data_IF_143222400671
#
_entry.id   IF_143222400671
#
_cell.length_a   1.000
_cell.length_b   1.000
_cell.length_c   1.000
_cell.angle_alpha   90.00
_cell.angle_beta   90.00
_cell.angle_gamma   90.00
#
_symmetry.space_group_name_H-M   'P 1'
#
loop_
_entity.id
_entity.type
_entity.pdbx_description
1 polymer ?
#
# COMPACT_ATOMS: atom_id res chain seq x y z
N UNK A 1 -29.06 -18.19 -3.84
CA UNK A 1 -29.10 -17.49 -2.34
C UNK A 1 -29.61 -17.39 -1.10
N UNK A 2 -30.83 -17.88 -1.12
CA UNK A 2 -31.73 -17.99 -0.44
C UNK A 2 -31.33 -18.81 0.42
N UNK A 3 -30.85 -20.27 -0.15
CA UNK A 3 -30.21 -21.27 1.27
C UNK A 3 -28.94 -20.90 1.63
N UNK A 4 -28.05 -19.93 0.65
CA UNK A 4 -26.50 -19.88 1.37
C UNK A 4 -26.83 -18.95 2.34
N UNK A 5 -27.79 -17.83 2.26
CA UNK A 5 -28.35 -16.70 3.88
C UNK A 5 -28.84 -18.11 5.07
N UNK A 6 -29.88 -18.83 4.31
CA UNK A 6 -30.34 -20.09 5.49
C UNK A 6 -29.28 -20.50 6.57
N UNK A 7 -28.53 -21.06 5.60
CA UNK A 7 -26.81 -21.74 6.27
C UNK A 7 -26.04 -20.36 7.26
N UNK A 8 -25.83 -19.70 6.18
CA UNK A 8 -25.36 -18.43 7.31
C UNK A 8 -25.47 -17.61 8.34
N UNK A 9 -26.94 -17.37 8.00
CA UNK A 9 -27.56 -16.32 9.14
C UNK A 9 -28.85 -16.92 9.39
N UNK A 10 -29.02 -18.47 9.58
CA UNK A 10 -30.29 -19.44 10.08
C UNK A 10 -31.46 -18.51 9.46
N UNK A 11 -31.48 -17.83 8.28
CA UNK A 11 -32.69 -16.93 7.84
C UNK A 11 -32.45 -16.69 6.38
N UNK A 12 -33.55 -16.82 5.42
CA UNK A 12 -33.28 -16.72 4.14
C UNK A 12 -33.39 -15.34 3.31
N UNK A 13 -33.55 -14.46 4.35
CA UNK A 13 -33.82 -13.62 4.14
C UNK A 13 -32.86 -12.59 3.57
N UNK A 14 -32.45 -11.82 2.33
CA UNK A 14 -31.38 -10.90 1.77
C UNK A 14 -31.63 -9.57 2.41
N UNK A 15 -30.79 -8.83 3.64
CA UNK A 15 -30.66 -7.54 4.05
C UNK A 15 -29.45 -7.22 4.04
N UNK A 16 -29.82 -5.50 3.86
CA UNK A 16 -28.64 -5.02 3.00
C UNK A 16 -26.91 -5.20 4.77
N UNK A 17 -27.77 -5.43 5.86
CA UNK A 17 -26.65 -5.44 7.06
C UNK A 17 -26.42 -7.02 6.76
N UNK A 18 -26.88 -8.18 6.45
CA UNK A 18 -26.55 -9.63 6.05
C UNK A 18 -25.33 -9.45 4.84
N UNK A 19 -25.59 -8.70 4.10
CA UNK A 19 -25.01 -8.79 3.05
C UNK A 19 -23.90 -8.13 3.16
N UNK A 20 -23.74 -7.22 3.65
CA UNK A 20 -22.60 -6.14 4.13
C UNK A 20 -21.50 -7.07 5.33
N UNK A 21 -22.23 -7.68 6.37
CA UNK A 21 -21.53 -9.21 7.02
C UNK A 21 -21.07 -10.37 6.37
N UNK A 22 -21.36 -11.15 5.11
CA UNK A 22 -20.99 -11.83 4.28
C UNK A 22 -19.27 -11.54 3.85
N UNK A 23 -19.64 -9.93 3.26
CA UNK A 23 -19.04 -9.37 2.20
C UNK A 23 -17.43 -9.01 3.10
N UNK A 24 -17.59 -8.51 4.20
CA UNK A 24 -16.83 -7.87 5.71
C UNK A 24 -16.36 -9.10 6.06
N UNK A 25 -16.92 -10.59 5.94
CA UNK A 25 -16.19 -11.80 6.12
C UNK A 25 -15.25 -12.52 5.41
N UNK A 26 -15.92 -12.30 3.93
CA UNK A 26 -15.02 -12.38 3.02
C UNK A 26 -14.02 -11.78 2.27
N UNK A 27 -13.99 -10.26 2.78
CA UNK A 27 -12.90 -9.45 2.93
C UNK A 27 -11.61 -9.70 3.86
N UNK A 28 -12.01 -10.09 5.25
CA UNK A 28 -11.16 -10.75 5.97
C UNK A 28 -10.66 -11.99 5.78
N UNK A 29 -11.30 -12.58 4.90
CA UNK A 29 -10.40 -13.67 4.62
C UNK A 29 -9.34 -14.25 3.47
N UNK A 30 -9.05 -12.65 3.08
CA UNK A 30 -8.43 -12.37 1.86
C UNK A 30 -6.96 -11.72 2.72
N UNK A 31 -6.03 -12.62 3.25
CA UNK A 31 -4.91 -12.22 3.81
C UNK A 31 -3.85 -12.94 2.86
N UNK A 32 -3.15 -11.82 2.45
CA UNK A 32 -1.54 -12.14 1.99
C UNK A 32 -0.16 -12.01 2.79
N UNK A 33 0.11 -13.36 3.37
CA UNK A 33 1.18 -13.69 3.97
C UNK A 33 2.57 -14.52 3.94
N UNK A 34 1.87 -15.10 2.14
CA UNK A 34 3.20 -15.84 1.99
C UNK A 34 4.09 -15.75 0.76
N UNK A 35 4.45 -14.17 0.74
CA UNK A 35 5.11 -13.15 0.11
C UNK A 35 6.63 -13.87 0.21
N UNK A 36 7.59 -13.85 -0.94
CA UNK A 36 8.86 -13.27 -0.74
C UNK A 36 9.59 -12.69 0.78
N UNK A 37 9.26 -12.15 1.35
CA UNK A 37 9.26 -10.79 1.87
C UNK A 37 8.65 -11.53 2.99
N UNK A 38 8.14 -11.99 3.38
CA UNK A 38 7.16 -13.16 4.91
C UNK A 38 8.25 -14.51 4.87
N UNK A 39 8.64 -15.23 4.23
CA UNK A 39 9.59 -16.25 4.02
C UNK A 39 10.57 -15.84 4.66
N UNK A 40 11.37 -14.33 4.12
CA UNK A 40 12.37 -13.84 4.63
C UNK A 40 12.45 -13.45 6.18
N UNK A 41 11.35 -12.34 6.25
CA UNK A 41 10.69 -12.59 7.59
C UNK A 41 10.80 -13.51 8.73
N UNK A 42 9.97 -14.53 8.40
CA UNK A 42 10.13 -15.94 9.02
C UNK A 42 11.45 -16.29 9.91
N UNK A 43 12.38 -16.47 8.72
CA UNK A 43 13.89 -16.68 9.45
C UNK A 43 14.51 -15.61 10.35
N UNK A 44 14.34 -14.74 10.10
CA UNK A 44 14.99 -13.64 11.06
C UNK A 44 14.14 -12.68 11.77
N UNK A 45 12.77 -12.75 12.10
CA UNK A 45 12.10 -12.18 13.05
C UNK A 45 12.54 -10.45 12.97
N UNK A 46 13.28 -10.19 11.94
CA UNK A 46 13.58 -8.70 11.88
C UNK A 46 13.81 -7.96 10.27
N UNK A 47 12.83 -7.17 10.17
CA UNK A 47 12.69 -6.65 8.68
C UNK A 47 14.03 -5.73 8.50
N UNK A 48 14.65 -5.10 9.17
CA UNK A 48 15.95 -4.64 9.19
C UNK A 48 17.00 -5.27 8.87
N UNK A 49 17.22 -6.35 9.17
CA UNK A 49 18.44 -7.33 8.73
C UNK A 49 18.26 -8.26 7.22
N UNK A 50 19.51 -7.94 6.71
CA UNK A 50 19.65 -8.84 5.65
C UNK A 50 18.84 -10.24 5.13
N UNK A 51 17.94 -10.42 4.30
CA UNK A 51 16.98 -12.00 3.96
C UNK A 51 18.04 -12.22 2.89
N UNK A 52 18.27 -14.18 3.62
CA UNK A 52 19.40 -15.07 2.74
C UNK A 52 18.36 -15.14 1.88
N UNK A 53 16.69 -15.57 1.48
CA UNK A 53 16.04 -15.55 0.18
C UNK A 53 16.04 -14.27 -0.35
N UNK A 54 17.03 -13.27 -0.15
CA UNK A 54 16.80 -12.28 -1.34
C UNK A 54 17.69 -11.77 -2.09
N UNK A 55 18.24 -11.34 -2.90
CA UNK A 55 18.69 -10.97 -4.13
C UNK A 55 20.02 -9.57 -3.20
N UNK A 56 20.94 -9.29 -3.95
CA UNK A 56 21.44 -7.99 -3.32
C UNK A 56 20.54 -7.12 -3.25
N UNK A 57 20.11 -6.71 -4.40
CA UNK A 57 19.56 -5.46 -5.25
C UNK A 57 17.97 -5.58 -4.30
N UNK A 58 17.57 -6.63 -3.82
CA UNK A 58 15.99 -6.85 -3.29
C UNK A 58 16.36 -6.23 -1.68
N UNK A 59 17.46 -6.97 -0.55
CA UNK A 59 18.17 -6.50 0.69
C UNK A 59 18.55 -4.68 0.51
N UNK A 60 19.27 -4.37 -0.49
CA UNK A 60 19.10 -3.29 -0.51
C UNK A 60 18.16 -2.12 -0.48
N UNK A 61 17.03 -2.41 -1.13
CA UNK A 61 15.84 -1.78 -1.99
C UNK A 61 14.92 -2.01 0.01
N UNK A 62 14.85 -3.14 0.12
CA UNK A 62 14.58 -3.51 1.78
C UNK A 62 15.16 -2.67 2.89
N UNK A 63 16.96 -2.38 2.71
CA UNK A 63 17.38 -1.04 3.64
C UNK A 63 17.07 0.17 3.48
N UNK A 64 16.96 0.57 2.00
CA UNK A 64 16.29 1.82 1.88
C UNK A 64 14.78 2.45 2.08
N UNK A 65 14.09 1.21 2.12
CA UNK A 65 12.48 1.48 2.54
C UNK A 65 12.26 1.67 3.91
N UNK A 66 12.62 0.77 5.08
CA UNK A 66 13.44 1.17 6.01
C UNK A 66 13.71 2.13 6.58
N UNK A 67 14.71 2.36 5.60
CA UNK A 67 15.91 3.60 6.31
C UNK A 67 15.28 5.38 6.33
N UNK A 68 15.71 6.24 7.62
CA UNK A 68 15.58 7.96 7.54
C UNK A 68 15.71 8.51 5.98
N UNK A 69 16.41 7.68 4.91
CA UNK A 69 16.43 8.31 4.03
C UNK A 69 15.41 8.63 3.15
N UNK A 70 14.80 7.06 3.05
CA UNK A 70 13.60 7.34 2.31
C UNK A 70 12.41 7.82 2.91
N UNK A 71 12.31 7.31 4.20
CA UNK A 71 11.06 7.37 4.59
C UNK A 71 9.90 6.31 4.68
N UNK A 72 9.95 5.56 3.84
CA UNK A 72 8.98 5.16 3.47
C UNK A 72 8.10 3.98 4.10
N UNK A 73 8.96 3.41 5.40
CA UNK A 73 8.10 2.73 6.09
C UNK A 73 7.33 3.38 7.93
N UNK A 74 7.72 5.37 7.37
CA UNK A 74 7.00 5.78 8.56
C UNK A 74 5.82 6.09 7.81
N UNK A 75 4.96 5.60 6.82
CA UNK A 75 3.65 5.52 6.47
C UNK A 75 2.82 4.33 6.38
N UNK A 76 4.22 3.24 5.53
CA UNK A 76 3.94 1.88 5.66
C UNK A 76 4.35 1.21 6.45
N UNK A 77 3.67 1.18 7.61
CA UNK A 77 4.37 0.98 8.97
C UNK A 77 3.74 -0.73 9.65
N UNK A 78 2.91 -1.27 9.08
CA UNK A 78 2.65 -2.61 9.87
C UNK A 78 3.19 -3.30 8.80
N UNK A 79 2.86 -4.98 9.57
CA UNK A 79 3.06 -6.05 8.20
C UNK A 79 2.22 -5.95 7.20
N UNK A 80 1.11 -5.52 6.96
CA UNK A 80 0.93 -5.41 5.88
C UNK A 80 1.37 -4.12 5.07
N UNK A 81 2.07 -3.31 5.79
CA UNK A 81 2.47 -2.34 4.78
C UNK A 81 1.55 -0.85 4.48
N UNK A 82 0.51 -0.63 5.20
CA UNK A 82 -0.36 -0.32 5.29
C UNK A 82 -0.35 1.09 6.20
N UNK A 83 -1.12 2.15 6.87
CA UNK A 83 -0.56 3.37 7.31
C UNK A 83 -1.88 3.54 8.60
N UNK A 84 -1.76 3.89 9.02
CA UNK A 84 -2.84 4.28 10.29
C UNK A 84 -3.56 5.28 10.07
N UNK A 85 -3.31 6.53 9.11
CA UNK A 85 -3.88 7.78 8.62
C UNK A 85 -3.80 7.70 7.46
N UNK A 86 -4.69 8.73 6.55
CA UNK A 86 -5.14 9.40 5.35
C UNK A 86 -3.39 10.44 5.54
N UNK A 87 -2.93 10.24 4.57
CA UNK A 87 -1.87 11.31 4.33
C UNK A 87 -1.79 12.22 2.76
N UNK A 88 -1.33 13.29 2.75
CA UNK A 88 -1.41 14.26 1.59
C UNK A 88 0.07 13.85 1.26
N UNK A 89 0.11 13.16 0.04
CA UNK A 89 1.89 12.60 -0.39
C UNK A 89 2.20 13.86 -1.73
N UNK A 90 1.63 15.18 -1.79
CA UNK A 90 2.14 15.90 -2.94
C UNK A 90 1.99 15.66 -3.58
N UNK A 91 1.04 15.06 -4.23
CA UNK A 91 0.79 14.73 -5.83
C UNK A 91 0.33 16.05 -6.85
N UNK A 92 -0.43 17.01 -5.94
CA UNK A 92 -0.60 17.99 -6.59
C UNK A 92 -0.47 19.47 -6.01
N UNK A 93 0.01 20.61 -6.54
CA UNK A 93 0.42 21.33 -5.82
C UNK A 93 -0.45 22.63 -5.52
N UNK A 94 -1.38 21.93 -6.32
CA UNK A 94 -3.11 22.98 -6.15
C UNK A 94 -3.94 21.66 -6.14
N UNK A 95 -4.81 21.31 -5.13
CA UNK A 95 -5.76 20.53 -4.85
C UNK A 95 -6.87 20.80 -5.69
N UNK A 96 -7.55 19.60 -6.47
CA UNK A 96 -8.81 19.42 -7.03
C UNK A 96 -9.43 18.84 -6.48
N UNK A 97 -9.04 17.50 -5.94
CA UNK A 97 -9.32 16.44 -5.27
C UNK A 97 -9.10 16.94 -3.46
N UNK A 98 -10.21 17.36 -2.76
CA UNK A 98 -9.82 17.35 -1.05
C UNK A 98 -9.87 16.18 -0.20
N UNK A 99 -10.10 15.19 -1.04
CA UNK A 99 -9.91 13.46 -0.21
C UNK A 99 -10.52 13.59 0.82
N UNK A 100 -10.37 12.80 1.84
CA UNK A 100 -10.79 12.91 3.22
C UNK A 100 -11.53 14.43 3.57
N UNK A 101 -10.69 15.75 3.30
CA UNK A 101 -11.20 16.60 4.04
C UNK A 101 -12.24 17.37 3.20
N UNK A 102 -12.42 16.87 2.13
CA UNK A 102 -13.73 17.12 1.27
C UNK A 102 -14.92 16.80 1.85
N UNK A 103 -15.00 15.43 2.96
CA UNK A 103 -15.69 14.58 3.16
C UNK A 103 -16.05 14.89 4.52
N UNK A 104 -15.37 15.66 5.65
CA UNK A 104 -15.47 15.84 6.98
C UNK A 104 -15.16 17.15 7.02
N UNK A 105 -14.92 17.87 5.86
CA UNK A 105 -14.74 19.56 5.90
C UNK A 105 -13.74 20.10 6.60
N UNK A 106 -12.65 19.33 6.97
CA UNK A 106 -11.63 19.98 7.94
C UNK A 106 -10.64 20.26 7.06
N UNK A 107 -9.96 21.22 7.28
CA UNK A 107 -8.91 21.94 6.29
C UNK A 107 -7.81 21.37 6.58
N UNK A 108 -7.37 20.62 7.47
CA UNK A 108 -6.18 19.97 7.81
C UNK A 108 -6.44 18.53 7.19
N UNK A 109 -7.54 18.25 6.53
CA UNK A 109 -7.08 16.91 5.89
C UNK A 109 -7.38 17.01 4.35
N UNK A 110 -7.33 18.10 4.03
CA UNK A 110 -7.79 18.53 2.59
C UNK A 110 -6.35 17.58 1.78
N UNK A 111 -6.52 16.97 0.63
CA UNK A 111 -5.85 16.16 -0.04
C UNK A 111 -5.31 14.82 0.26
N UNK A 112 -5.93 14.42 1.96
CA UNK A 112 -5.46 13.65 2.15
C UNK A 112 -5.93 12.27 1.79
N UNK A 113 -5.35 10.88 1.50
CA UNK A 113 -6.13 9.78 0.59
C UNK A 113 -5.74 8.69 1.58
N UNK A 114 -6.14 7.76 1.70
CA UNK A 114 -5.84 6.42 2.59
C UNK A 114 -4.20 6.03 2.18
N UNK A 115 -3.11 5.58 2.97
CA UNK A 115 -1.95 4.98 2.63
C UNK A 115 -2.09 3.50 2.55
N UNK A 116 -2.60 2.89 0.91
CA UNK A 116 -2.64 1.64 0.83
C UNK A 116 -1.90 0.65 1.54
N UNK A 117 -1.89 -0.66 1.23
CA UNK A 117 -1.12 -1.55 1.53
C UNK A 117 -0.02 -1.76 -0.05
N UNK A 118 0.97 -2.21 0.41
CA UNK A 118 1.97 -2.23 -0.46
C UNK A 118 2.27 -3.74 -1.03
N UNK A 119 1.36 -4.36 -0.13
CA UNK A 119 1.51 -6.12 -0.66
C UNK A 119 0.58 -6.67 -1.98
N UNK A 120 1.44 -6.97 -2.55
CA UNK A 120 0.25 -7.19 -4.32
C UNK A 120 1.14 -6.09 -5.08
N UNK A 121 1.45 -5.00 -4.66
CA UNK A 121 1.73 -3.94 -5.26
C UNK A 121 2.43 -4.13 -6.91
N UNK A 122 2.64 -4.86 -7.06
CA UNK A 122 3.25 -5.39 -8.64
C UNK A 122 2.20 -5.53 -9.66
N UNK A 123 0.79 -6.30 -9.34
CA UNK A 123 -0.68 -6.23 -9.89
C UNK A 123 -1.87 -5.34 -9.77
N UNK A 124 -1.42 -4.12 -9.14
CA UNK A 124 -2.12 -3.16 -8.24
C UNK A 124 -2.29 -1.68 -9.11
N UNK A 125 -1.61 -1.83 -10.22
CA UNK A 125 -1.35 -0.81 -11.39
C UNK A 125 -2.65 -0.39 -11.62
N UNK A 126 -3.31 0.78 -12.02
CA UNK A 126 -2.69 2.04 -12.06
C UNK A 126 -2.58 2.81 -10.44
N UNK A 127 -1.35 3.50 -10.28
CA UNK A 127 -1.35 4.11 -8.82
C UNK A 127 -1.57 5.31 -9.04
N UNK A 128 -1.66 5.81 -6.90
CA UNK A 128 -1.96 6.83 -7.00
C UNK A 128 -3.45 7.24 -6.33
N UNK A 129 -4.08 7.45 -5.91
CA UNK A 129 -5.74 7.99 -5.82
C UNK A 129 -6.28 8.18 -7.46
N UNK A 130 -6.01 8.57 -7.98
CA UNK A 130 -6.24 9.17 -9.45
C UNK A 130 -5.92 8.16 -10.60
N UNK A 131 -4.75 7.20 -10.06
CA UNK A 131 -4.95 6.21 -11.44
C UNK A 131 -3.19 7.07 -12.03
N UNK A 132 -2.75 8.24 -11.89
CA UNK A 132 -2.41 8.59 -13.07
C UNK A 132 -0.58 7.83 -13.32
N UNK A 133 -0.28 7.03 -12.44
CA UNK A 133 0.90 6.53 -12.77
C UNK A 133 0.27 4.89 -13.18
N UNK A 134 0.97 4.64 -13.94
CA UNK A 134 0.95 3.12 -14.60
C UNK A 134 2.06 1.75 -14.36
N UNK A 135 3.63 2.59 -13.70
CA UNK A 135 4.66 2.25 -12.93
C UNK A 135 5.03 2.27 -11.61
N UNK A 136 5.60 1.41 -11.08
CA UNK A 136 6.27 1.63 -10.00
C UNK A 136 7.85 2.49 -10.24
N UNK A 137 8.03 2.11 -10.96
CA UNK A 137 8.92 3.57 -11.45
C UNK A 137 8.89 5.30 -11.22
N UNK A 138 7.55 5.07 -12.11
CA UNK A 138 6.92 6.79 -11.35
C UNK A 138 6.12 6.82 -10.20
N UNK A 139 5.86 5.82 -9.62
CA UNK A 139 5.74 6.28 -8.10
C UNK A 139 6.91 6.25 -7.99
N UNK A 140 8.12 6.00 -7.34
CA UNK A 140 9.34 5.87 -6.91
C UNK A 140 9.92 7.29 -7.46
N UNK A 141 9.81 7.70 -8.54
CA UNK A 141 10.24 8.82 -9.24
C UNK A 141 9.91 9.91 -8.64
N UNK A 142 8.15 10.07 -8.46
CA UNK A 142 7.36 10.77 -7.55
C UNK A 142 7.77 11.23 -6.10
N UNK A 143 8.72 10.28 -5.83
CA UNK A 143 8.99 10.56 -4.29
C UNK A 143 9.98 10.44 -4.11
N UNK A 144 11.02 10.56 -5.01
CA UNK A 144 12.51 11.05 -5.18
C UNK A 144 12.28 12.72 -5.59
N UNK A 145 12.08 12.81 -6.55
CA UNK A 145 12.20 14.46 -7.04
C UNK A 145 10.77 15.29 -7.54
N UNK A 146 9.31 14.28 -7.88
CA UNK A 146 8.05 14.82 -7.98
C UNK A 146 7.31 15.04 -6.97
N UNK A 147 7.35 15.46 -5.78
CA UNK A 147 7.14 15.80 -4.76
C UNK A 147 6.77 16.91 -4.60
N UNK A 148 4.87 17.91 -4.91
CA UNK A 148 4.56 18.85 -5.10
C UNK A 148 4.29 19.47 -3.79
N UNK A 149 4.66 20.66 -3.47
CA UNK A 149 4.63 21.78 -2.05
C UNK A 149 3.34 22.32 -2.39
N UNK A 150 2.54 21.53 -1.08
CA UNK A 150 1.10 22.58 -1.01
C UNK A 150 0.97 22.83 0.41
N UNK A 151 0.29 23.51 1.08
CA UNK A 151 0.29 23.97 2.76
C UNK A 151 0.14 22.90 3.65
N UNK A 152 -0.86 21.50 2.68
CA UNK A 152 -1.56 20.47 3.56
C UNK A 152 -0.22 19.22 3.59
N UNK A 153 1.00 19.55 2.68
CA UNK A 153 1.85 18.10 2.29
C UNK A 153 1.99 17.41 3.14
N UNK A 154 2.72 16.27 3.68
CA UNK A 154 2.30 15.18 5.00
C UNK A 154 4.34 15.88 5.48
N UNK A 155 4.43 16.37 6.72
CA UNK A 155 5.79 16.54 7.74
C UNK A 155 6.89 15.38 7.06
N UNK A 156 6.62 13.96 6.54
CA UNK A 156 7.31 13.14 6.41
C UNK A 156 8.03 13.47 5.23
N UNK A 157 7.43 14.40 4.53
CA UNK A 157 7.96 14.70 3.28
C UNK A 157 8.58 15.86 3.09
N UNK A 158 9.13 16.57 4.01
CA UNK A 158 9.38 18.14 4.23
C UNK A 158 10.81 17.74 4.66
N UNK A 159 11.65 18.26 4.50
CA UNK A 159 13.03 19.31 5.43
C UNK A 159 13.29 20.35 5.69
N UNK A 160 12.13 20.70 6.86
CA UNK A 160 11.88 21.98 7.50
C UNK A 160 11.25 22.75 6.41
N UNK A 161 11.19 23.51 5.63
CA UNK A 161 10.25 24.48 4.97
C UNK A 161 10.12 24.14 3.72
N UNK A 162 11.06 23.25 3.26
CA UNK A 162 11.50 22.42 1.99
C UNK A 162 10.27 21.32 1.74
N UNK A 163 10.38 20.94 -0.04
CA UNK A 163 10.25 19.57 0.12
C UNK A 163 10.90 18.90 0.05
N UNK A 164 11.34 17.00 0.91
CA UNK A 164 12.56 16.86 0.70
C UNK A 164 12.60 15.99 -0.59
N UNK A 165 13.70 16.34 -1.12
CA UNK A 165 14.50 15.57 -2.27
C UNK A 165 14.91 14.06 -1.64
N UNK A 166 15.07 13.02 -2.17
CA UNK A 166 15.79 11.73 -1.43
C UNK A 166 17.20 11.61 -2.59
N UNK A 167 17.25 12.26 -3.83
CA UNK A 167 18.30 12.12 -4.48
C UNK A 167 18.47 10.74 -4.69
N UNK A 168 17.95 9.87 -4.63
CA UNK A 168 18.11 8.21 -5.33
C UNK A 168 19.55 8.36 -6.33
N UNK A 169 20.41 6.87 -6.16
CA UNK A 169 20.75 6.68 -7.77
C UNK A 169 19.75 5.88 -8.64
N UNK A 170 20.16 5.39 -9.95
CA UNK A 170 19.48 5.07 -10.88
C UNK A 170 19.55 3.53 -9.81
N UNK A 171 20.42 3.19 -9.34
CA UNK A 171 20.49 1.79 -8.89
C UNK A 171 19.63 1.64 -7.83
N UNK A 172 19.60 2.68 -6.94
CA UNK A 172 18.91 2.37 -5.42
C UNK A 172 17.33 2.21 -6.13
N UNK A 173 16.84 3.67 -7.25
CA UNK A 173 15.57 3.57 -7.38
C UNK A 173 15.21 2.23 -7.96
N UNK A 174 16.12 1.43 -8.78
CA UNK A 174 15.92 -0.20 -9.09
C UNK A 174 15.69 -1.13 -7.66
N UNK A 175 16.76 -0.93 -6.88
CA UNK A 175 16.73 -1.77 -5.70
C UNK A 175 15.54 -1.96 -5.10
N UNK A 176 15.04 -0.35 -4.93
CA UNK A 176 13.70 -0.08 -4.33
C UNK A 176 12.51 -0.65 -4.84
N UNK A 177 12.19 -0.80 -6.19
CA UNK A 177 11.33 -1.36 -6.86
C UNK A 177 11.46 -2.98 -6.78
N UNK A 178 13.19 -3.48 -6.68
CA UNK A 178 13.17 -5.04 -6.89
C UNK A 178 12.50 -5.44 -5.16
N UNK A 179 12.39 -4.80 -4.56
CA UNK A 179 11.96 -5.11 -3.23
C UNK A 179 10.89 -5.04 -3.04
N UNK A 180 9.73 -3.95 -3.64
CA UNK A 180 8.50 -3.81 -3.74
C UNK A 180 7.94 -4.96 -4.36
N UNK A 181 8.71 -5.44 -5.23
CA UNK A 181 8.22 -6.84 -6.11
C UNK A 181 8.14 -8.14 -5.17
N UNK A 182 8.98 -7.98 -4.39
CA UNK A 182 9.17 -9.21 -3.11
C UNK A 182 7.89 -9.06 -2.34
N UNK A 183 6.85 -7.97 -2.52
CA UNK A 183 5.97 -8.13 -1.48
C UNK A 183 4.48 -9.03 -2.27
N UNK A 184 5.26 -9.22 -3.56
CA UNK A 184 3.90 -9.82 -4.26
C UNK A 184 3.60 -11.73 -3.36
N UNK A 185 2.21 -11.67 -3.47
CA UNK A 185 2.20 -12.74 -2.82
C UNK A 185 1.55 -14.16 -4.09
N UNK A 186 1.76 -15.24 -4.88
CA UNK A 186 2.09 -16.00 -5.62
C UNK A 186 0.73 -16.55 -5.16
N UNK A 187 0.74 -17.34 -3.98
CA UNK A 187 -0.68 -18.24 -3.73
C UNK A 187 -1.54 -17.65 -3.40
N UNK A 188 -1.74 -16.31 -2.99
CA UNK A 188 -2.66 -15.91 -3.04
C UNK A 188 -3.38 -15.20 -3.76
N UNK A 189 -2.76 -14.62 -4.64
CA UNK A 189 -3.36 -14.55 -6.26
C UNK A 189 -3.53 -15.56 -7.46
N UNK A 190 -3.29 -17.09 -6.79
CA UNK A 190 -3.56 -17.92 -7.77
C UNK A 190 -4.57 -19.24 -6.63
N UNK A 191 -5.09 -18.43 -5.59
CA UNK A 191 -6.06 -19.06 -4.64
C UNK A 191 -7.53 -19.42 -5.45
N UNK A 192 -7.87 -20.51 -5.52
CA UNK A 192 -9.36 -20.96 -6.17
C UNK A 192 -10.21 -20.42 -5.25
N UNK A 193 -10.37 -20.57 -4.05
CA UNK A 193 -11.25 -20.00 -3.37
C UNK A 193 -11.72 -18.43 -3.38
N UNK A 194 -10.80 -16.94 -3.91
CA UNK A 194 -10.77 -16.46 -4.56
C UNK A 194 -11.45 -15.97 -6.02
N UNK A 195 -11.62 -17.36 -6.98
CA UNK A 195 -11.88 -17.17 -8.15
C UNK A 195 -13.09 -17.04 -8.31
N UNK A 196 -13.59 -16.88 -9.34
CA UNK A 196 -14.87 -16.53 -10.08
C UNK A 196 -15.98 -17.46 -9.68
N UNK A 197 -16.69 -17.45 -8.74
CA UNK A 197 -17.67 -18.45 -8.70
C UNK A 197 -18.75 -18.80 -9.59
N UNK A 198 -18.46 -18.26 -10.73
CA UNK A 198 -19.51 -18.28 -11.71
C UNK A 198 -18.97 -18.64 -13.11
N UNK A 199 -18.14 -20.02 -12.84
CA UNK A 199 -17.54 -20.81 -13.63
C UNK A 199 -18.10 -21.78 -14.56
#
# INVERSE_FOLDING_TARGET
YKILFKRAFNDSIATSQKVSLALSQFVRSMVSYQSKFDEGLAHTNDPRRPFSNFTNSENRGKQLFFSPQTNCAQCHTTAAFIGDNSRNNGLDAVLTDLGVGGINNRNNDYGKFKVPSLRNIEVTAPFMHDGRFTTLEQVIEHYNSGVKNNQYLDNRLRQGNRVRRLNLSTSDKVALKDFLLTLTDRTFLTDEKFSSPFN
#
